data_IF_736751498499
#
_entry.id   IF_736751498499
#
_cell.length_a   1.000
_cell.length_b   1.000
_cell.length_c   1.000
_cell.angle_alpha   90.00
_cell.angle_beta   90.00
_cell.angle_gamma   90.00
#
_symmetry.space_group_name_H-M   'P 1'
#
loop_
_entity.id
_entity.type
_entity.pdbx_description
1 polymer ?
#
# COMPACT_ATOMS: atom_id res chain seq x y z
N UNK A 1 -16.17 -5.17 17.54
CA UNK A 1 -16.57 -3.75 16.92
C UNK A 1 -17.08 -4.00 16.26
N UNK A 2 -18.35 -3.05 15.58
CA UNK A 2 -18.83 -2.96 14.71
C UNK A 2 -19.01 -2.01 14.12
N UNK A 3 -19.36 -1.66 12.70
CA UNK A 3 -19.08 -0.78 12.35
C UNK A 3 -20.72 -0.42 11.52
N UNK A 4 -20.28 1.18 11.24
CA UNK A 4 -22.15 1.27 11.11
C UNK A 4 -21.66 2.70 9.79
N UNK A 5 -22.73 2.96 8.83
CA UNK A 5 -22.53 3.85 7.49
C UNK A 5 -21.80 5.16 8.37
N UNK A 6 -22.06 5.85 9.33
CA UNK A 6 -21.76 7.06 9.99
C UNK A 6 -20.24 6.78 10.11
N UNK A 7 -19.36 5.92 10.92
CA UNK A 7 -18.03 5.82 11.24
C UNK A 7 -17.29 5.80 9.95
N UNK A 8 -17.68 5.07 9.15
CA UNK A 8 -17.03 5.03 7.75
C UNK A 8 -17.08 6.18 7.44
N UNK A 9 -18.78 7.01 6.53
CA UNK A 9 -18.50 8.31 6.59
C UNK A 9 -17.27 9.52 7.11
N UNK A 10 -17.45 9.02 8.46
CA UNK A 10 -16.59 10.42 8.88
C UNK A 10 -14.44 9.61 9.06
N UNK A 11 -14.67 8.23 8.77
CA UNK A 11 -13.05 7.91 8.97
C UNK A 11 -12.79 8.25 6.92
N UNK A 12 -13.52 7.85 5.89
CA UNK A 12 -13.13 8.48 4.83
C UNK A 12 -13.74 9.87 4.32
N UNK A 13 -14.03 10.67 4.98
CA UNK A 13 -14.31 12.09 5.12
C UNK A 13 -15.66 12.39 4.00
N UNK A 14 -16.49 11.60 3.49
CA UNK A 14 -17.50 12.22 2.51
C UNK A 14 -18.88 12.23 3.47
N UNK A 15 -19.56 12.15 2.58
CA UNK A 15 -21.06 12.40 3.04
C UNK A 15 -22.00 10.81 3.32
N UNK A 16 -22.75 10.38 4.24
CA UNK A 16 -23.33 9.57 4.09
C UNK A 16 -24.11 8.96 2.85
N UNK A 17 -24.33 9.71 2.45
CA UNK A 17 -25.02 8.73 1.42
C UNK A 17 -24.34 8.49 -0.34
N UNK A 18 -23.17 9.06 -0.29
CA UNK A 18 -22.39 8.41 -1.01
C UNK A 18 -21.65 7.25 -0.40
N UNK A 19 -21.75 6.98 0.71
CA UNK A 19 -20.85 5.54 1.68
C UNK A 19 -22.29 4.64 0.93
N UNK A 20 -23.47 5.36 0.91
CA UNK A 20 -24.75 4.41 1.15
C UNK A 20 -24.76 3.76 -0.71
N UNK A 21 -24.15 4.44 -1.60
CA UNK A 21 -24.06 3.89 -2.32
C UNK A 21 -23.08 2.94 -3.19
N UNK A 22 -22.11 3.19 -2.31
CA UNK A 22 -20.40 2.33 -2.45
C UNK A 22 -20.51 0.83 -1.86
N UNK A 23 -21.68 1.28 -0.55
CA UNK A 23 -22.05 -0.08 0.02
C UNK A 23 -22.63 -0.86 -0.99
N UNK A 24 -23.88 -0.63 -1.84
CA UNK A 24 -24.73 -0.95 -2.53
C UNK A 24 -23.81 -1.60 -3.79
N UNK A 25 -23.18 -0.99 -4.51
CA UNK A 25 -22.44 -1.80 -5.25
C UNK A 25 -21.75 -2.60 -4.68
N UNK A 26 -20.69 -2.36 -3.58
CA UNK A 26 -19.82 -3.70 -2.74
C UNK A 26 -21.37 -4.86 -2.52
N UNK A 27 -22.16 -4.72 -2.05
CA UNK A 27 -23.48 -5.60 -1.88
C UNK A 27 -23.46 -6.33 -2.84
N UNK A 28 -23.49 -5.85 -4.07
CA UNK A 28 -24.63 -6.06 -5.27
C UNK A 28 -23.23 -7.29 -6.19
N UNK A 29 -21.87 -6.75 -5.96
CA UNK A 29 -20.71 -7.70 -6.57
C UNK A 29 -20.16 -8.61 -5.62
N UNK A 30 -21.19 -8.83 -4.04
CA UNK A 30 -21.37 -10.05 -3.12
C UNK A 30 -20.04 -9.66 -1.90
N UNK A 31 -19.33 -8.64 -2.10
CA UNK A 31 -18.72 -8.04 -0.87
C UNK A 31 -19.09 -7.96 0.30
N UNK A 32 -19.85 -7.06 0.74
CA UNK A 32 -20.30 -6.49 1.71
C UNK A 32 -21.79 -7.19 1.96
N UNK A 33 -22.19 -7.39 3.46
CA UNK A 33 -23.50 -7.29 3.99
C UNK A 33 -23.67 -6.06 4.73
N UNK A 34 -24.95 -5.90 4.48
CA UNK A 34 -25.38 -4.34 5.16
C UNK A 34 -27.11 -5.01 5.06
N UNK A 35 -27.30 -4.27 6.74
CA UNK A 35 -28.66 -4.82 6.79
C UNK A 35 -29.13 -3.29 7.01
N UNK A 36 -30.45 -3.00 6.40
CA UNK A 36 -31.27 -1.79 6.34
C UNK A 36 -31.12 -0.58 7.20
N UNK A 37 -30.93 -1.14 8.34
CA UNK A 37 -30.42 -0.48 9.41
C UNK A 37 -28.89 -1.07 10.58
N UNK A 38 -28.46 -1.80 9.61
CA UNK A 38 -27.39 -2.42 10.45
C UNK A 38 -26.08 -2.44 10.58
N UNK A 39 -25.46 -3.29 10.65
CA UNK A 39 -24.17 -3.41 10.47
C UNK A 39 -23.09 -3.43 9.02
N UNK A 40 -21.91 -2.63 8.87
CA UNK A 40 -21.18 -3.28 7.44
C UNK A 40 -20.11 -4.30 8.11
N UNK A 41 -20.40 -5.17 7.06
CA UNK A 41 -19.33 -6.23 8.00
C UNK A 41 -18.91 -6.85 6.20
N UNK A 42 -17.73 -7.27 5.81
CA UNK A 42 -17.17 -7.90 5.22
C UNK A 42 -17.71 -9.49 4.43
N UNK A 43 -18.55 -9.60 3.39
CA UNK A 43 -17.97 -11.22 3.45
C UNK A 43 -16.46 -11.91 3.19
N UNK A 44 -16.46 -13.23 3.25
CA UNK A 44 -15.57 -14.10 3.00
C UNK A 44 -14.65 -13.41 1.32
N UNK A 45 -15.48 -13.42 0.66
CA UNK A 45 -15.01 -12.76 -0.67
C UNK A 45 -14.55 -11.59 -0.88
N UNK A 46 -15.32 -10.86 -0.18
CA UNK A 46 -14.80 -9.53 0.57
C UNK A 46 -13.72 -9.16 0.95
N UNK A 47 -13.69 -9.99 2.21
CA UNK A 47 -12.39 -10.12 3.24
C UNK A 47 -11.06 -10.27 2.31
N UNK A 48 -11.16 -11.67 1.44
CA UNK A 48 -10.24 -11.93 0.38
C UNK A 48 -9.46 -10.39 -0.63
N UNK A 49 -10.79 -9.96 -1.47
CA UNK A 49 -10.06 -9.01 -2.00
C UNK A 49 -9.87 -7.49 -1.27
N UNK A 50 -10.53 -7.36 0.01
CA UNK A 50 -9.74 -6.09 0.69
C UNK A 50 -8.60 -6.25 1.84
N UNK A 51 -8.17 -7.31 1.52
CA UNK A 51 -6.84 -8.24 2.30
C UNK A 51 -5.70 -7.72 0.88
N UNK A 52 -5.98 -8.53 -0.11
CA UNK A 52 -5.51 -8.15 -1.51
C UNK A 52 -5.05 -6.66 -2.36
N UNK A 53 -6.36 -6.01 -1.64
CA UNK A 53 -6.12 -4.60 -1.59
C UNK A 53 -4.58 -4.22 -0.54
N UNK A 54 -5.35 -3.82 0.96
CA UNK A 54 -4.70 -3.71 1.89
C UNK A 54 -3.09 -4.11 1.73
N UNK A 55 -2.92 -5.47 1.25
CA UNK A 55 -1.16 -5.85 1.09
C UNK A 55 -0.47 -5.51 0.19
N UNK A 56 -1.36 -4.75 -1.19
CA UNK A 56 -0.81 -3.78 -2.09
C UNK A 56 -0.19 -2.24 -1.54
N UNK A 57 -1.59 -1.86 -0.97
CA UNK A 57 -0.98 -0.13 0.07
C UNK A 57 0.43 -0.61 0.61
N UNK A 58 -0.13 -1.61 1.91
CA UNK A 58 1.28 -2.26 2.64
C UNK A 58 2.88 -1.97 2.48
N UNK A 59 2.49 -2.68 1.25
CA UNK A 59 4.08 -3.13 0.01
C UNK A 59 4.45 -1.64 -0.86
N UNK A 60 3.89 -0.67 -1.20
CA UNK A 60 3.65 0.04 -1.56
C UNK A 60 4.69 1.71 -0.92
N UNK A 61 3.34 1.54 0.17
CA UNK A 61 3.68 2.34 1.31
C UNK A 61 5.03 2.31 1.60
N UNK A 62 5.35 0.77 2.28
CA UNK A 62 6.93 0.48 2.69
C UNK A 62 8.06 0.61 2.12
N UNK A 63 8.05 0.81 0.31
CA UNK A 63 8.63 0.64 -0.82
C UNK A 63 9.17 2.59 -0.30
N UNK A 64 7.90 2.72 -0.55
CA UNK A 64 8.04 4.61 -0.56
C UNK A 64 9.12 4.92 0.78
N UNK A 65 8.79 4.17 1.59
CA UNK A 65 9.32 4.61 3.07
C UNK A 65 11.02 4.12 3.24
N UNK A 66 11.00 3.08 2.66
CA UNK A 66 12.10 2.16 3.35
C UNK A 66 12.97 2.37 2.36
N UNK A 67 13.01 2.23 1.20
CA UNK A 67 13.56 2.14 -0.01
C UNK A 67 14.02 3.85 -0.96
N UNK A 68 12.53 4.76 -0.65
CA UNK A 68 12.57 5.86 -1.50
C UNK A 68 12.99 6.99 -0.25
N UNK A 69 13.11 6.87 0.46
CA UNK A 69 13.33 7.51 1.75
C UNK A 69 12.12 8.62 1.71
N UNK A 70 10.63 8.56 1.59
CA UNK A 70 10.04 9.72 1.34
C UNK A 70 9.28 9.31 3.06
N UNK A 71 8.88 10.47 3.45
CA UNK A 71 7.95 10.97 4.53
C UNK A 71 6.33 10.12 4.16
N UNK A 72 6.69 9.57 5.90
CA UNK A 72 5.30 8.75 5.82
C UNK A 72 3.83 8.60 4.80
N UNK A 73 3.64 10.73 4.94
CA UNK A 73 2.64 10.89 4.79
C UNK A 73 2.22 11.00 3.49
N UNK A 74 3.75 11.08 2.49
CA UNK A 74 3.67 11.77 1.15
C UNK A 74 3.73 9.76 0.97
N UNK A 75 4.26 9.15 1.50
CA UNK A 75 4.26 7.76 1.40
C UNK A 75 2.59 6.82 1.26
N UNK A 76 1.88 7.49 2.47
CA UNK A 76 0.53 6.76 2.58
C UNK A 76 -0.40 7.46 1.53
N UNK A 77 -0.22 8.63 0.73
CA UNK A 77 -0.89 9.28 -0.60
C UNK A 77 -0.66 8.34 -1.58
N UNK A 78 0.56 8.39 -1.80
CA UNK A 78 1.27 7.71 -2.93
C UNK A 78 1.01 6.35 -3.10
N UNK A 79 1.20 5.63 -1.90
CA UNK A 79 0.47 4.08 -2.20
C UNK A 79 -1.14 3.52 -2.22
N UNK A 80 -1.94 4.16 -1.65
CA UNK A 80 -3.38 4.40 -1.47
C UNK A 80 -3.92 4.98 -3.77
N UNK A 81 -3.32 5.83 -4.21
CA UNK A 81 -2.96 6.44 -5.18
C UNK A 81 -2.98 5.21 -6.26
N UNK A 82 -1.71 4.83 -6.06
CA UNK A 82 -1.07 3.36 -6.82
C UNK A 82 -1.95 2.20 -6.78
N UNK A 83 -2.06 1.98 -5.54
CA UNK A 83 -2.66 0.58 -5.56
C UNK A 83 -3.75 -0.43 -6.28
N UNK A 84 -4.88 1.00 -6.48
CA UNK A 84 -6.08 0.49 -7.56
C UNK A 84 -5.13 0.25 -9.10
N UNK A 85 -4.25 0.45 -9.85
CA UNK A 85 -3.98 0.92 -10.92
C UNK A 85 -2.69 -0.60 -10.95
N UNK A 86 -2.35 -0.88 -10.21
CA UNK A 86 -1.46 -2.28 -10.49
C UNK A 86 -1.71 -3.27 -10.36
N UNK A 87 -1.73 -3.99 -11.72
CA UNK A 87 -2.22 -5.65 -12.16
C UNK A 87 -1.51 -6.45 -11.28
N UNK A 88 -2.59 -7.92 -11.01
CA UNK A 88 -2.23 -8.74 -10.24
C UNK A 88 -0.90 -9.37 -10.37
N UNK A 89 -0.52 -9.39 -11.77
CA UNK A 89 1.23 -9.75 -11.92
C UNK A 89 2.17 -8.88 -11.55
N UNK A 90 1.99 -7.51 -11.49
CA UNK A 90 2.48 -6.40 -10.66
C UNK A 90 2.93 -6.60 -9.33
N UNK A 91 1.67 -6.85 -8.84
CA UNK A 91 1.50 -6.54 -7.28
C UNK A 91 2.47 -7.83 -6.69
N UNK A 92 2.26 -8.95 -7.21
CA UNK A 92 2.94 -9.96 -7.15
C UNK A 92 4.05 -9.99 -7.04
N UNK A 93 5.03 -9.95 -7.99
CA UNK A 93 6.19 -9.71 -8.46
C UNK A 93 6.85 -8.10 -7.29
N UNK A 94 5.93 -7.60 -7.37
CA UNK A 94 6.46 -6.24 -6.66
C UNK A 94 6.60 -7.00 -4.77
N UNK A 95 5.16 -7.36 -4.21
CA UNK A 95 5.80 -8.08 -2.80
C UNK A 95 6.92 -9.11 -2.71
N UNK A 96 7.47 -9.83 -3.91
CA UNK A 96 8.91 -10.88 -4.01
C UNK A 96 9.72 -9.77 -4.20
N UNK A 97 9.28 -8.67 -4.98
CA UNK A 97 10.82 -7.88 -4.33
C UNK A 97 11.04 -7.09 -3.41
N UNK A 98 10.03 -6.44 -2.72
CA UNK A 98 10.13 -6.02 -1.51
C UNK A 98 10.41 -6.89 -0.63
N UNK A 99 10.37 -8.44 -0.37
CA UNK A 99 10.72 -9.35 0.66
C UNK A 99 12.08 -9.90 0.26
N UNK A 100 12.38 -9.43 -0.95
CA UNK A 100 13.79 -9.45 -1.07
C UNK A 100 14.49 -8.60 -0.78
N UNK A 101 14.57 -7.40 -0.85
CA UNK A 101 15.04 -6.04 -0.61
C UNK A 101 14.80 -5.72 1.13
N UNK A 102 14.14 -6.18 1.73
CA UNK A 102 13.85 -6.16 3.32
C UNK A 102 15.08 -7.32 3.66
N UNK A 103 15.36 -8.30 2.97
CA UNK A 103 16.04 -9.35 3.55
C UNK A 103 17.37 -8.55 3.25
N UNK A 104 17.69 -7.90 1.98
CA UNK A 104 18.90 -7.82 1.21
C UNK A 104 19.13 -6.43 2.44
N UNK A 105 18.34 -5.48 3.29
CA UNK A 105 18.26 -4.49 4.34
C UNK A 105 18.67 -4.78 6.00
N UNK A 106 18.43 -6.27 6.17
CA UNK A 106 18.94 -6.92 7.16
C UNK A 106 20.60 -7.52 7.16
N UNK A 107 20.89 -7.19 6.43
CA UNK A 107 22.53 -7.57 6.00
C UNK A 107 23.55 -6.33 5.59
N UNK A 108 22.60 -5.49 5.85
CA UNK A 108 23.29 -4.09 5.48
C UNK A 108 23.83 -3.99 3.87
N UNK A 109 22.90 -4.45 2.85
CA UNK A 109 23.10 -4.26 1.33
C UNK A 109 23.94 -2.76 1.07
N UNK A 110 25.25 -2.94 0.35
CA UNK A 110 25.95 -1.59 0.11
C UNK A 110 25.27 -1.26 -0.77
N UNK A 111 24.91 -1.76 -1.97
CA UNK A 111 23.94 -0.89 -2.66
C UNK A 111 22.93 -0.08 -2.38
N UNK A 112 22.26 -0.41 -1.45
CA UNK A 112 21.27 0.94 -0.81
C UNK A 112 21.78 1.86 -0.04
N UNK A 113 22.91 1.79 0.08
CA UNK A 113 23.57 2.91 1.25
C UNK A 113 24.10 3.76 0.37
N UNK A 114 24.78 3.31 -1.22
CA UNK A 114 24.92 4.02 -2.25
C UNK A 114 23.82 4.60 -2.85
N UNK A 115 23.01 4.24 -2.77
CA UNK A 115 21.56 4.11 -3.44
C UNK A 115 21.29 5.84 -2.69
N UNK A 116 21.04 5.58 -0.91
CA UNK A 116 20.84 6.86 -0.05
C UNK A 116 21.88 7.67 -0.21
N UNK A 117 23.37 7.20 -0.92
CA UNK A 117 24.32 8.69 -1.11
C UNK A 117 23.76 9.41 -2.32
N UNK A 118 23.38 8.72 -3.16
CA UNK A 118 23.04 8.67 -4.61
C UNK A 118 21.76 10.29 -4.41
N UNK A 119 20.96 9.39 -3.85
CA UNK A 119 19.73 10.44 -3.46
C UNK A 119 20.61 12.30 -2.82
N UNK A 120 21.42 11.55 -1.78
CA UNK A 120 21.96 13.51 -1.36
C UNK A 120 22.64 13.70 -2.27
N UNK A 121 23.22 13.22 -2.73
CA UNK A 121 24.89 13.92 -3.65
C UNK A 121 24.78 13.87 -5.23
N UNK A 122 23.81 13.06 -5.55
CA UNK A 122 23.66 13.19 -7.58
C UNK A 122 24.79 13.17 -7.90
N UNK A 123 25.37 11.59 -7.21
CA UNK A 123 26.83 10.81 -7.69
C UNK A 123 26.95 9.64 -7.40
N UNK A 124 27.96 8.88 -7.82
CA UNK A 124 28.14 7.55 -6.90
C UNK A 124 29.08 7.33 -5.71
N UNK A 125 29.38 7.06 -4.99
CA UNK A 125 30.39 6.85 -3.94
C UNK A 125 31.99 6.08 -4.08
N UNK A 126 32.45 7.04 -3.95
CA UNK A 126 34.33 7.24 -4.82
C UNK A 126 34.47 5.42 -4.13
N UNK A 127 34.07 4.91 -2.78
CA UNK A 127 34.50 3.87 -2.61
C UNK A 127 34.24 2.64 -3.43
N UNK A 128 32.94 2.54 -4.50
CA UNK A 128 33.28 2.02 -5.81
C UNK A 128 33.47 2.19 -6.84
N UNK A 129 33.90 4.12 -7.32
CA UNK A 129 34.72 3.84 -8.65
C UNK A 129 36.23 3.38 -9.23
N UNK A 130 37.07 3.17 -7.53
CA UNK A 130 38.18 2.19 -7.89
C UNK A 130 37.88 0.79 -7.73
N UNK A 131 36.80 -0.27 -8.12
CA UNK A 131 36.63 -1.54 -8.64
C UNK A 131 36.86 -1.80 -9.74
N UNK A 132 36.89 -1.03 -10.53
CA UNK A 132 36.99 -1.21 -12.19
C UNK A 132 38.12 -0.76 -12.95
N UNK A 133 39.61 -0.68 -11.76
CA UNK A 133 40.70 -0.14 -12.63
C UNK A 133 41.24 -1.68 -12.12
#
# INVERSE_FOLDING_TARGET
KTVRVKDLASHINVKAPSVHEALAHLRDKGLVVHERYGYVDLTPRGLAVAQNTYRRHLALKKFFMDVFRINARIAENDACAIEHYLSKESTARFIVFMSFVESSLKNRSSWLEDFYYFIEHNRIPDSRQKKHT
#
